data_IF_761378784250
#
_entry.id   IF_761378784250
#
_cell.length_a   1.000
_cell.length_b   1.000
_cell.length_c   1.000
_cell.angle_alpha   90.00
_cell.angle_beta   90.00
_cell.angle_gamma   90.00
#
_symmetry.space_group_name_H-M   'P 1'
#
loop_
_entity.id
_entity.type
_entity.pdbx_description
1 polymer ?
#
# COMPACT_ATOMS: atom_id res chain seq x y z
N UNK A 1 -4.34 21.09 -19.30
CA UNK A 1 -4.65 20.51 -18.40
C UNK A 1 -3.76 20.38 -17.58
N UNK A 2 -3.48 20.26 -16.25
CA UNK A 2 -2.67 20.26 -15.06
C UNK A 2 -2.39 18.83 -15.51
N UNK A 3 -1.41 17.56 -14.99
CA UNK A 3 -1.32 16.48 -14.22
C UNK A 3 -1.82 16.32 -13.16
N UNK A 4 -3.10 15.56 -13.28
CA UNK A 4 -3.93 14.76 -12.26
C UNK A 4 -2.96 13.83 -11.38
N UNK A 5 -2.62 14.29 -10.05
CA UNK A 5 -2.04 13.27 -8.71
C UNK A 5 -3.72 12.62 -8.17
N UNK A 6 -3.62 11.15 -8.23
CA UNK A 6 -4.38 10.22 -7.02
C UNK A 6 -3.93 10.45 -5.80
N UNK A 7 -4.81 10.71 -4.94
CA UNK A 7 -4.85 10.06 -3.63
C UNK A 7 -5.70 9.34 -3.08
N UNK A 8 -4.41 8.49 -2.18
CA UNK A 8 -4.66 7.44 -1.30
C UNK A 8 -4.84 7.71 -0.20
N UNK A 9 -5.85 7.01 0.95
CA UNK A 9 -5.53 6.98 2.50
C UNK A 9 -5.28 5.65 2.86
N UNK A 10 -5.29 5.18 4.41
CA UNK A 10 -4.84 3.90 4.86
C UNK A 10 -5.77 4.36 6.15
N UNK A 11 -6.35 3.12 6.43
CA UNK A 11 -6.88 3.08 7.19
C UNK A 11 -6.19 1.45 8.25
N UNK A 12 -5.84 2.00 8.74
CA UNK A 12 -5.38 0.50 9.99
C UNK A 12 -6.74 -0.13 10.67
N UNK A 13 -7.15 -1.54 10.23
CA UNK A 13 -8.63 -1.91 10.72
C UNK A 13 -8.54 -2.61 11.43
N UNK A 14 -7.26 -3.60 12.11
CA UNK A 14 -6.62 -4.31 12.73
C UNK A 14 -4.80 -4.06 12.82
N UNK A 15 -4.69 -4.14 14.00
CA UNK A 15 -3.23 -3.39 14.45
C UNK A 15 -2.49 -4.42 14.89
N UNK A 16 -1.00 -5.28 14.79
CA UNK A 16 -0.41 -5.60 15.96
C UNK A 16 -0.94 -6.80 16.00
N UNK A 17 -1.58 -7.91 15.34
CA UNK A 17 -1.95 -9.02 15.83
C UNK A 17 -1.29 -9.87 14.34
N UNK A 18 -0.29 -9.80 14.13
CA UNK A 18 0.13 -11.02 12.88
C UNK A 18 1.32 -11.21 13.22
N UNK A 19 0.95 -12.80 13.16
CA UNK A 19 2.28 -13.67 13.16
C UNK A 19 3.14 -14.24 12.39
N UNK A 20 3.11 -13.26 11.59
CA UNK A 20 4.25 -13.62 10.11
C UNK A 20 5.39 -12.78 10.66
N UNK A 21 6.73 -13.36 10.49
CA UNK A 21 7.54 -13.26 10.36
C UNK A 21 8.40 -12.23 9.27
N UNK A 22 7.62 -11.53 8.72
CA UNK A 22 8.47 -10.10 7.38
C UNK A 22 9.08 -9.26 8.34
N UNK A 23 10.48 -9.07 8.14
CA UNK A 23 11.63 -8.81 8.87
C UNK A 23 11.76 -7.08 8.82
N UNK A 24 10.64 -6.51 7.78
CA UNK A 24 10.44 -5.15 7.70
C UNK A 24 8.86 -4.07 8.77
N UNK A 25 8.67 -5.39 9.32
CA UNK A 25 6.99 -4.69 9.39
C UNK A 25 6.42 -4.52 11.38
N UNK A 26 6.59 -3.53 11.77
CA UNK A 26 6.50 -3.60 13.02
C UNK A 26 5.37 -3.89 13.47
N UNK A 27 4.10 -4.31 13.12
CA UNK A 27 2.95 -4.97 12.66
C UNK A 27 3.02 -6.70 13.39
N UNK A 28 4.28 -7.21 13.12
CA UNK A 28 4.57 -8.41 13.36
C UNK A 28 4.96 -8.60 15.32
N UNK A 29 4.61 -9.47 15.63
CA UNK A 29 4.28 -9.94 17.35
C UNK A 29 5.39 -10.37 17.65
N UNK A 30 6.06 -10.45 16.74
CA UNK A 30 7.58 -11.40 17.11
C UNK A 30 8.56 -10.36 17.61
N UNK A 31 8.61 -9.10 16.61
CA UNK A 31 9.76 -8.26 17.43
C UNK A 31 9.49 -6.90 17.53
N UNK A 32 8.12 -7.12 18.90
CA UNK A 32 7.58 -6.64 19.67
C UNK A 32 8.15 -5.07 19.60
N UNK A 33 8.01 -4.29 18.28
CA UNK A 33 7.58 -3.00 17.98
C UNK A 33 6.63 -2.40 19.01
N UNK A 34 7.28 -0.95 19.41
CA UNK A 34 6.14 -0.53 20.25
C UNK A 34 5.52 0.60 19.19
N UNK A 35 3.84 -0.18 19.17
CA UNK A 35 2.72 0.43 18.38
C UNK A 35 1.14 -0.05 18.81
N UNK A 36 0.84 1.19 18.57
CA UNK A 36 -0.68 0.44 19.06
C UNK A 36 -1.47 -0.36 18.51
N UNK A 37 -1.73 -1.50 20.09
CA UNK A 37 -2.79 -2.36 19.09
C UNK A 37 -4.04 -2.77 19.42
N UNK A 38 -4.08 -3.39 18.27
CA UNK A 38 -5.89 -3.19 18.87
C UNK A 38 -6.76 -4.46 17.95
N UNK A 39 -7.03 -5.31 18.04
CA UNK A 39 -8.04 -6.63 17.40
C UNK A 39 -8.84 -6.03 16.00
N UNK A 40 -9.75 -4.69 17.02
CA UNK A 40 -10.72 -4.41 15.26
C UNK A 40 -10.75 -2.88 15.78
N UNK A 41 -10.37 -2.17 14.80
CA UNK A 41 -11.33 -0.83 14.72
C UNK A 41 -12.63 -0.92 14.96
N UNK A 42 -13.28 0.09 15.66
CA UNK A 42 -14.45 0.02 15.45
C UNK A 42 -15.50 1.00 14.41
N UNK A 43 -16.37 0.22 13.93
CA UNK A 43 -16.61 0.71 12.42
C UNK A 43 -17.04 2.13 12.25
N UNK A 44 -17.52 2.71 13.17
CA UNK A 44 -17.69 4.93 13.40
C UNK A 44 -16.47 5.08 13.12
N UNK A 45 -15.42 4.76 13.55
CA UNK A 45 -13.77 5.47 13.60
C UNK A 45 -13.89 5.04 12.04
N UNK A 46 -13.85 3.99 11.62
CA UNK A 46 -12.94 4.02 10.08
C UNK A 46 -14.17 4.78 9.20
N UNK A 47 -15.55 4.91 9.88
CA UNK A 47 -16.07 5.88 8.69
C UNK A 47 -15.58 7.40 9.04
N UNK A 48 -15.21 7.57 10.41
CA UNK A 48 -15.20 9.01 10.09
C UNK A 48 -14.01 9.30 9.76
N UNK A 49 -12.46 8.42 9.56
CA UNK A 49 -11.30 8.37 8.74
C UNK A 49 -11.89 8.21 7.33
N UNK A 50 -12.19 7.53 7.06
CA UNK A 50 -12.79 8.13 5.63
C UNK A 50 -13.53 9.14 5.06
N UNK A 51 -14.39 9.98 5.64
CA UNK A 51 -14.80 11.03 5.42
C UNK A 51 -14.08 12.05 5.39
N UNK A 52 -12.97 11.79 6.57
CA UNK A 52 -12.22 12.91 6.84
C UNK A 52 -11.20 12.60 5.11
N UNK A 53 -10.49 11.70 4.90
CA UNK A 53 -10.17 11.44 3.86
C UNK A 53 -10.69 12.14 2.67
N UNK A 54 -11.98 11.54 2.02
CA UNK A 54 -12.58 12.26 1.17
C UNK A 54 -13.02 13.34 0.90
N UNK A 55 -13.17 14.26 2.10
CA UNK A 55 -13.07 15.59 2.79
C UNK A 55 -11.33 16.16 2.04
N UNK A 56 -10.59 15.63 2.49
CA UNK A 56 -9.08 16.05 1.33
C UNK A 56 -8.74 15.53 0.34
N UNK A 57 -9.56 14.56 0.04
CA UNK A 57 -9.66 14.36 -2.06
C UNK A 57 -9.32 13.35 -2.02
N UNK A 58 -8.93 12.61 -0.94
CA UNK A 58 -8.96 10.57 -1.58
C UNK A 58 -9.61 10.35 -2.21
N UNK A 59 -9.28 9.59 -3.19
CA UNK A 59 -10.21 8.73 -3.91
C UNK A 59 -10.22 7.18 -3.97
N UNK A 60 -9.06 7.22 -3.19
CA UNK A 60 -8.74 5.03 -2.75
C UNK A 60 -8.78 5.35 -1.41
N UNK A 61 -9.55 4.75 -0.18
CA UNK A 61 -9.40 4.28 1.03
C UNK A 61 -9.12 2.64 1.49
N UNK A 62 -7.96 2.42 1.77
CA UNK A 62 -7.56 1.43 2.24
C UNK A 62 -7.93 0.54 3.73
N UNK A 63 -8.66 -0.19 3.08
CA UNK A 63 -8.82 -1.05 5.13
C UNK A 63 -7.80 -2.04 4.98
N UNK A 64 -6.65 -2.24 5.81
CA UNK A 64 -5.59 -2.72 6.29
C UNK A 64 -5.74 -3.63 7.59
N UNK A 65 -5.57 -4.87 7.37
CA UNK A 65 -5.27 -6.01 8.69
C UNK A 65 -3.92 -6.48 8.71
N UNK A 66 -3.82 -7.21 10.19
CA UNK A 66 -2.41 -7.17 10.43
C UNK A 66 -2.53 -8.68 10.77
N UNK A 67 -2.70 -9.37 9.62
CA UNK A 67 -2.30 -10.69 9.32
C UNK A 67 -2.30 -11.74 8.41
N UNK A 68 -1.70 -13.32 8.02
CA UNK A 68 -1.30 -13.80 6.75
C UNK A 68 -2.34 -13.51 5.21
N UNK A 69 -3.38 -13.47 5.82
CA UNK A 69 -4.42 -13.84 4.85
C UNK A 69 -5.62 -13.68 5.50
N UNK A 70 -7.12 -13.44 4.54
CA UNK A 70 -8.39 -13.72 5.21
C UNK A 70 -8.74 -14.99 5.52
N UNK A 71 -8.96 -15.23 6.88
CA UNK A 71 -9.94 -16.15 7.31
C UNK A 71 -11.85 -15.69 7.14
N UNK A 72 -12.59 -16.54 7.40
CA UNK A 72 -13.80 -16.32 7.67
C UNK A 72 -14.42 -15.02 8.99
N UNK A 73 -13.76 -14.72 9.62
CA UNK A 73 -14.02 -13.71 10.71
C UNK A 73 -13.60 -12.03 10.43
N UNK A 74 -12.27 -12.33 9.45
CA UNK A 74 -11.62 -11.41 8.88
C UNK A 74 -12.47 -10.79 7.82
N UNK A 75 -12.87 -12.00 7.16
CA UNK A 75 -13.65 -11.73 5.62
C UNK A 75 -14.90 -10.96 6.20
N UNK A 76 -15.45 -11.30 7.27
CA UNK A 76 -17.06 -11.04 7.36
C UNK A 76 -16.85 -9.50 8.46
N UNK A 77 -15.88 -9.34 8.72
CA UNK A 77 -15.20 -8.09 9.41
C UNK A 77 -15.20 -6.50 8.36
N UNK A 78 -14.56 -6.95 7.66
CA UNK A 78 -14.20 -6.50 6.12
C UNK A 78 -15.60 -6.15 5.60
N UNK A 79 -16.23 -7.12 5.17
CA UNK A 79 -17.69 -6.89 4.26
C UNK A 79 -18.52 -5.91 5.08
N UNK A 80 -18.28 -6.14 6.70
CA UNK A 80 -19.55 -5.27 7.27
C UNK A 80 -19.17 -4.09 7.29
N UNK A 81 -17.66 -3.51 7.02
CA UNK A 81 -16.96 -2.51 6.84
C UNK A 81 -17.35 -1.59 5.56
N UNK A 82 -17.00 -2.24 4.53
CA UNK A 82 -17.02 -2.07 3.28
C UNK A 82 -18.95 -1.80 2.61
N UNK A 83 -19.72 -2.39 3.65
CA UNK A 83 -21.19 -2.27 3.41
C UNK A 83 -21.61 -1.13 3.55
N UNK A 84 -20.96 -0.55 5.15
CA UNK A 84 -21.35 0.70 5.72
C UNK A 84 -20.77 1.98 4.61
N UNK A 85 -19.67 1.84 4.49
CA UNK A 85 -18.92 2.92 3.74
C UNK A 85 -19.13 2.75 2.43
N UNK A 86 -19.63 2.16 1.62
CA UNK A 86 -20.30 1.77 0.50
C UNK A 86 -21.69 2.61 0.11
N UNK A 87 -22.36 2.69 1.71
CA UNK A 87 -23.46 3.69 1.73
C UNK A 87 -23.24 4.79 1.71
N UNK A 88 -22.06 5.30 2.57
CA UNK A 88 -22.12 6.23 3.14
C UNK A 88 -20.91 7.30 2.45
N UNK A 89 -20.25 7.16 1.80
CA UNK A 89 -19.03 7.65 1.34
C UNK A 89 -18.69 6.99 -0.42
N UNK A 90 -20.14 6.72 -1.04
CA UNK A 90 -20.16 5.59 -2.21
C UNK A 90 -18.62 6.09 -3.36
N UNK A 91 -18.38 7.59 -2.84
CA UNK A 91 -17.34 7.86 -4.04
C UNK A 91 -15.72 7.77 -3.22
N UNK A 92 -15.78 6.91 -2.46
CA UNK A 92 -14.58 6.06 -2.34
C UNK A 92 -14.66 4.72 -2.74
N UNK A 93 -12.97 4.72 -3.96
CA UNK A 93 -12.88 3.57 -4.14
C UNK A 93 -12.27 2.67 -2.80
N UNK A 94 -13.21 1.81 -2.79
CA UNK A 94 -12.68 0.66 -1.20
C UNK A 94 -11.38 -0.49 -1.83
N UNK A 95 -10.33 -0.27 -1.04
CA UNK A 95 -9.10 -1.01 -1.38
C UNK A 95 -8.97 -1.85 -0.44
N UNK A 96 -9.07 -3.17 -0.35
CA UNK A 96 -8.78 -4.63 1.08
C UNK A 96 -7.51 -4.38 0.57
N UNK A 97 -6.86 -4.48 1.68
CA UNK A 97 -5.50 -4.93 1.84
C UNK A 97 -5.32 -5.95 3.13
N UNK A 98 -5.66 -7.39 3.06
CA UNK A 98 -6.04 -8.67 4.26
C UNK A 98 -4.98 -9.21 3.43
N UNK A 99 -3.89 -9.27 2.90
CA UNK A 99 -2.99 -10.63 2.80
C UNK A 99 -3.48 -11.88 1.79
N UNK A 100 -3.12 -13.16 1.83
CA UNK A 100 -3.21 -13.75 1.10
C UNK A 100 -4.82 -13.88 0.72
N UNK A 101 -5.34 -14.38 -0.33
CA UNK A 101 -6.93 -14.32 -0.25
C UNK A 101 -7.26 -15.51 -1.76
N UNK A 102 -8.21 -16.46 -1.54
CA UNK A 102 -8.75 -16.87 -2.42
C UNK A 102 -9.94 -16.47 -3.52
N UNK A 103 -9.94 -17.09 -4.76
CA UNK A 103 -11.24 -16.43 -5.81
C UNK A 103 -12.29 -16.03 -4.71
N UNK A 104 -12.74 -16.94 -4.01
CA UNK A 104 -14.04 -17.14 -3.15
C UNK A 104 -14.01 -15.97 -2.82
N UNK A 105 -13.09 -15.85 -1.71
CA UNK A 105 -13.08 -14.68 -0.61
C UNK A 105 -13.16 -13.30 -1.17
N UNK A 106 -12.44 -13.21 -2.89
CA UNK A 106 -12.10 -11.91 -2.88
C UNK A 106 -13.49 -11.52 -3.69
N UNK A 107 -14.09 -13.04 -4.22
CA UNK A 107 -15.66 -12.38 -4.95
C UNK A 107 -16.22 -12.09 -3.53
N UNK A 108 -16.31 -12.42 -2.66
CA UNK A 108 -17.35 -11.86 -1.34
C UNK A 108 -17.09 -10.63 -1.12
N UNK A 109 -15.24 -9.87 -1.06
CA UNK A 109 -14.92 -8.90 -0.84
C UNK A 109 -15.85 -7.88 -2.15
N UNK A 110 -15.51 -8.12 -3.28
CA UNK A 110 -16.38 -7.58 -4.56
C UNK A 110 -17.98 -7.46 -3.98
N UNK A 111 -18.50 -8.61 -3.92
CA UNK A 111 -20.14 -8.43 -3.35
C UNK A 111 -20.27 -7.56 -2.56
N UNK A 112 -19.43 -7.02 -1.38
CA UNK A 112 -19.90 -5.87 -0.31
C UNK A 112 -19.23 -4.71 -0.58
N UNK A 113 -18.92 -4.47 -1.68
CA UNK A 113 -17.89 -3.02 -2.36
C UNK A 113 -16.88 -3.09 -2.77
N UNK A 114 -15.92 -3.81 -2.39
CA UNK A 114 -14.90 -3.64 -2.65
C UNK A 114 -14.44 -3.46 -3.73
N UNK A 115 -13.64 -2.94 -4.48
CA UNK A 115 -13.37 -2.48 -5.98
C UNK A 115 -11.63 -2.84 -6.36
N UNK A 116 -10.68 -2.67 -5.54
CA UNK A 116 -9.83 -3.11 -5.30
C UNK A 116 -8.91 -4.20 -4.76
N UNK A 117 -7.77 -4.79 -4.82
CA UNK A 117 -7.23 -5.26 -3.68
C UNK A 117 -5.79 -5.01 -3.87
N UNK A 118 -5.04 -4.83 -2.89
CA UNK A 118 -3.66 -4.19 -2.73
C UNK A 118 -2.96 -5.88 -2.06
N UNK A 119 -2.09 -6.07 -2.82
CA UNK A 119 -1.23 -7.09 -2.50
C UNK A 119 0.59 -7.48 -3.04
N UNK A 120 1.30 -6.86 -2.47
CA UNK A 120 2.82 -6.64 -2.96
C UNK A 120 3.12 -8.01 -3.03
N UNK A 121 4.32 -7.63 -4.19
CA UNK A 121 5.10 -9.25 -3.82
C UNK A 121 6.50 -8.26 -3.08
N UNK A 122 6.46 -7.81 -2.27
CA UNK A 122 7.44 -7.00 -1.00
C UNK A 122 8.89 -6.68 -1.90
N UNK A 123 9.54 -7.95 -2.78
CA UNK A 123 10.77 -7.29 -2.84
C UNK A 123 10.86 -9.06 -4.12
N UNK A 124 12.17 -9.41 -5.02
CA UNK A 124 12.19 -10.24 -5.96
C UNK A 124 11.70 -11.82 -5.21
N UNK A 125 11.81 -12.65 -5.73
CA UNK A 125 11.14 -14.34 -5.25
C UNK A 125 12.72 -14.65 -5.17
N UNK A 126 14.15 -14.26 -5.06
CA UNK A 126 15.35 -14.21 -5.02
C UNK A 126 15.93 -14.09 -3.53
N UNK A 127 15.09 -13.04 -3.25
CA UNK A 127 15.45 -12.22 -1.88
C UNK A 127 14.31 -12.49 -0.77
N UNK A 128 13.25 -12.74 -1.12
CA UNK A 128 12.28 -13.25 -0.18
C UNK A 128 12.23 -13.85 0.80
N UNK A 129 13.21 -14.96 0.71
CA UNK A 129 13.43 -15.72 1.72
C UNK A 129 14.55 -15.65 2.76
N UNK A 130 14.98 -14.24 2.67
CA UNK A 130 15.57 -13.32 3.45
C UNK A 130 14.68 -12.38 4.20
N UNK A 131 13.83 -12.24 4.01
CA UNK A 131 12.73 -11.34 4.22
C UNK A 131 11.17 -11.68 5.25
N UNK A 132 11.42 -12.95 4.38
CA UNK A 132 9.88 -13.88 5.04
C UNK A 132 10.18 -15.65 5.43
N UNK A 133 9.86 -16.05 5.97
CA UNK A 133 9.95 -17.81 6.02
C UNK A 133 8.78 -18.03 6.36
N UNK A 134 7.39 -17.38 7.14
CA UNK A 134 6.14 -17.87 7.42
C UNK A 134 5.30 -18.08 6.15
N UNK A 135 5.39 -17.80 4.64
CA UNK A 135 4.87 -17.80 3.97
C UNK A 135 5.83 -17.60 2.53
N UNK A 136 5.45 -18.03 1.15
CA UNK A 136 5.88 -18.39 0.13
C UNK A 136 6.14 -17.13 -0.94
N UNK A 137 6.91 -16.79 -1.36
CA UNK A 137 6.68 -15.63 -2.21
C UNK A 137 5.81 -15.88 -3.34
N UNK A 138 5.48 -17.24 -4.05
CA UNK A 138 4.61 -17.81 -4.72
C UNK A 138 2.88 -17.83 -4.47
N UNK A 139 3.09 -18.19 -2.84
CA UNK A 139 1.74 -18.03 -2.67
C UNK A 139 1.04 -16.13 -2.55
N UNK A 140 2.44 -14.75 -2.67
CA UNK A 140 2.03 -13.76 -2.84
C UNK A 140 1.43 -13.38 -4.31
N UNK A 141 2.04 -14.17 -5.15
CA UNK A 141 2.25 -14.06 -6.92
C UNK A 141 0.69 -14.84 -6.97
N UNK A 142 0.48 -15.68 -6.57
CA UNK A 142 -0.81 -16.47 -6.88
C UNK A 142 -1.76 -16.04 -6.09
N UNK A 143 -1.66 -14.94 -5.22
CA UNK A 143 -3.01 -14.08 -4.54
C UNK A 143 -3.18 -13.06 -5.70
N UNK A 144 -2.47 -12.35 -6.10
CA UNK A 144 -1.92 -10.99 -7.25
C UNK A 144 -2.85 -12.13 -8.80
N UNK A 145 -2.75 -12.94 -9.10
CA UNK A 145 -3.41 -13.73 -9.95
C UNK A 145 -4.76 -13.74 -9.61
N UNK A 146 -5.00 -14.45 -8.52
CA UNK A 146 -6.50 -14.87 -7.88
C UNK A 146 -7.54 -13.40 -7.83
N UNK A 147 -7.02 -12.28 -7.84
CA UNK A 147 -7.45 -11.14 -7.88
C UNK A 147 -7.44 -10.23 -8.92
N UNK A 148 -6.88 -10.42 -10.50
CA UNK A 148 -7.29 -10.50 -11.87
C UNK A 148 -8.47 -11.57 -11.81
N UNK A 149 -8.32 -12.89 -11.52
CA UNK A 149 -9.28 -13.92 -11.90
C UNK A 149 -10.87 -13.41 -11.32
N UNK A 150 -10.72 -12.65 -9.75
CA UNK A 150 -11.83 -12.58 -9.49
C UNK A 150 -12.58 -11.13 -9.94
N UNK A 151 -11.23 -10.67 -10.75
CA UNK A 151 -11.91 -9.35 -11.24
C UNK A 151 -11.87 -8.03 -11.09
N UNK A 152 -11.01 -7.79 -9.62
CA UNK A 152 -11.08 -6.59 -8.66
C UNK A 152 -10.10 -5.83 -9.76
N UNK A 153 -9.58 -4.72 -9.20
CA UNK A 153 -8.93 -3.98 -9.45
C UNK A 153 -7.50 -4.70 -8.67
N UNK A 154 -6.13 -5.12 -9.73
CA UNK A 154 -4.96 -5.51 -8.72
C UNK A 154 -3.73 -3.84 -8.67
N UNK A 155 -3.69 -4.02 -7.57
CA UNK A 155 -2.54 -2.95 -7.13
C UNK A 155 -1.73 -3.77 -6.19
N UNK A 156 -0.46 -3.50 -7.01
CA UNK A 156 0.60 -4.51 -5.96
C UNK A 156 2.21 -3.60 -6.43
N UNK A 157 2.91 -3.75 -5.68
CA UNK A 157 4.36 -3.58 -5.55
C UNK A 157 5.21 -4.07 -4.98
N UNK A 158 5.90 -3.16 -4.14
CA UNK A 158 6.88 -3.54 -3.16
C UNK A 158 7.76 -2.36 -2.49
N UNK A 159 8.88 -2.81 -1.70
CA UNK A 159 9.54 -2.37 -0.69
C UNK A 159 10.93 -2.20 -0.85
N UNK A 160 11.77 -0.80 -1.54
CA UNK A 160 13.16 -0.35 -2.18
C UNK A 160 13.91 -0.51 -0.55
N UNK A 161 15.09 -0.59 -0.16
CA UNK A 161 16.01 -0.19 0.86
C UNK A 161 15.90 -1.61 1.93
N UNK A 162 15.08 -2.41 1.67
CA UNK A 162 15.21 -3.72 2.64
C UNK A 162 16.63 -4.95 2.57
N UNK A 163 17.70 -4.06 1.41
CA UNK A 163 19.18 -4.54 1.44
C UNK A 163 19.49 -5.69 0.27
N UNK A 164 17.93 -5.41 -0.16
CA UNK A 164 17.91 -6.25 -1.73
C UNK A 164 19.11 -5.37 -2.80
N UNK A 165 19.78 -6.48 -3.61
CA UNK A 165 20.17 -5.93 -5.02
C UNK A 165 20.08 -5.06 -6.00
N UNK A 166 20.98 -4.69 -7.44
CA UNK A 166 19.99 -4.08 -8.27
C UNK A 166 19.20 -5.17 -8.90
N UNK A 167 19.89 -6.22 -9.51
CA UNK A 167 19.12 -7.45 -10.09
C UNK A 167 17.87 -7.86 -8.89
N UNK A 168 17.96 -7.90 -8.12
CA UNK A 168 16.35 -8.15 -6.89
C UNK A 168 15.36 -6.98 -7.32
N UNK A 169 15.69 -5.57 -7.80
CA UNK A 169 14.80 -4.46 -8.03
C UNK A 169 14.49 -4.76 -9.21
N UNK A 170 15.17 -5.73 -10.44
CA UNK A 170 14.69 -5.68 -11.62
C UNK A 170 13.63 -6.82 -11.50
N UNK A 171 14.42 -8.00 -10.83
CA UNK A 171 13.50 -9.03 -10.91
C UNK A 171 12.26 -8.78 -10.38
N UNK A 172 12.00 -8.17 -9.13
CA UNK A 172 10.49 -7.59 -8.70
C UNK A 172 9.74 -6.89 -10.00
N UNK A 173 10.42 -5.93 -10.02
CA UNK A 173 9.72 -5.07 -11.06
C UNK A 173 8.85 -6.00 -12.33
N UNK A 174 9.67 -6.94 -13.19
CA UNK A 174 9.57 -7.57 -14.20
C UNK A 174 8.68 -8.71 -13.62
N UNK A 175 8.59 -9.35 -12.28
CA UNK A 175 7.52 -9.92 -11.61
C UNK A 175 5.44 -8.84 -11.43
N UNK A 176 6.04 -7.67 -11.34
CA UNK A 176 5.02 -7.20 -11.28
C UNK A 176 4.31 -6.58 -12.38
N UNK A 177 5.44 -6.29 -13.42
CA UNK A 177 5.08 -6.17 -14.64
C UNK A 177 4.16 -7.61 -15.61
N UNK A 178 4.38 -8.42 -15.00
CA UNK A 178 3.33 -9.98 -15.67
C UNK A 178 2.68 -10.49 -15.08
N UNK A 179 2.16 -8.99 -14.27
CA UNK A 179 0.62 -9.30 -12.64
C UNK A 179 -0.50 -8.51 -13.86
N UNK A 180 0.44 -7.29 -14.66
CA UNK A 180 -0.32 -6.17 -15.42
C UNK A 180 -1.00 -5.60 -14.08
N UNK A 181 -0.51 -4.90 -12.93
CA UNK A 181 -1.63 -4.11 -11.96
C UNK A 181 -1.61 -2.88 -12.50
N UNK A 182 -3.11 -2.27 -11.74
CA UNK A 182 -3.60 -1.04 -12.53
C UNK A 182 -2.19 0.31 -11.70
N UNK A 183 -2.39 -0.15 -10.37
CA UNK A 183 -1.44 0.69 -9.42
C UNK A 183 -0.54 -0.30 -8.81
N UNK A 184 0.64 0.44 -9.04
CA UNK A 184 2.19 0.29 -8.54
C UNK A 184 2.37 0.87 -7.36
N UNK A 185 2.08 0.83 -5.64
CA UNK A 185 2.95 1.44 -4.73
C UNK A 185 4.52 0.72 -4.49
N UNK A 186 4.89 2.24 -4.63
CA UNK A 186 6.67 1.75 -3.98
C UNK A 186 6.39 2.45 -2.66
N UNK A 187 7.26 1.43 -2.33
CA UNK A 187 7.61 1.94 -1.05
C UNK A 187 9.31 2.34 -0.56
N UNK A 188 9.60 2.66 0.74
CA UNK A 188 10.74 2.95 0.98
C UNK A 188 10.54 2.63 2.29
N UNK A 189 11.65 1.39 2.75
CA UNK A 189 11.85 0.90 3.93
C UNK A 189 12.18 1.86 5.19
N UNK A 190 10.90 1.99 5.59
CA UNK A 190 11.45 2.64 7.62
C UNK A 190 11.69 1.46 8.58
N UNK A 191 13.13 1.91 8.48
CA UNK A 191 13.45 1.75 9.96
C UNK A 191 12.73 1.93 11.21
N UNK A 192 12.45 0.54 11.98
CA UNK A 192 12.21 0.48 13.29
C UNK A 192 13.45 -0.30 14.31
N UNK A 193 13.85 0.32 15.44
CA UNK A 193 14.83 -0.43 16.10
C UNK A 193 14.67 -1.52 16.71
N UNK A 194 13.42 -2.09 16.86
CA UNK A 194 12.80 -3.64 17.33
C UNK A 194 12.72 -4.48 16.32
N UNK A 195 12.94 -4.14 14.59
CA UNK A 195 13.03 -5.08 13.50
C UNK A 195 14.93 -5.54 13.54
N UNK A 196 14.77 -6.55 12.68
CA UNK A 196 16.54 -7.27 12.19
C UNK A 196 16.66 -6.12 11.27
N UNK A 197 16.27 -5.78 10.21
CA UNK A 197 16.50 -5.08 9.26
C UNK A 197 17.32 -4.02 9.46
N UNK A 198 18.94 -3.77 8.78
CA UNK A 198 19.27 -2.33 8.90
C UNK A 198 18.57 -1.39 8.24
N UNK A 199 19.33 -0.21 8.79
CA UNK A 199 18.81 1.03 7.84
C UNK A 199 18.71 0.94 6.66
N UNK A 200 17.42 1.68 6.32
CA UNK A 200 17.92 1.92 4.79
C UNK A 200 19.01 2.69 4.21
N UNK A 201 19.50 2.22 3.15
CA UNK A 201 20.95 2.84 2.65
C UNK A 201 20.96 3.25 1.82
N UNK A 202 19.24 3.64 1.05
CA UNK A 202 19.40 4.14 -0.13
C UNK A 202 19.33 5.79 -0.18
N UNK A 203 20.11 6.52 -0.91
CA UNK A 203 20.19 8.23 -1.08
C UNK A 203 18.39 8.94 -1.74
N UNK A 204 18.37 9.59 -1.21
CA UNK A 204 17.42 10.56 -2.01
C UNK A 204 17.12 10.57 -3.54
N UNK A 205 18.83 10.66 -4.25
CA UNK A 205 18.80 10.40 -5.70
C UNK A 205 18.56 9.11 -5.88
N UNK A 206 18.77 7.71 -5.34
CA UNK A 206 18.80 6.59 -5.67
C UNK A 206 16.93 6.00 -6.00
N UNK A 207 16.40 6.48 -4.28
CA UNK A 207 14.96 6.29 -4.67
C UNK A 207 14.56 7.22 -5.68
N UNK A 208 14.61 8.51 -6.21
CA UNK A 208 14.33 8.64 -7.35
C UNK A 208 14.45 8.12 -8.58
N UNK A 209 15.93 7.82 -9.03
CA UNK A 209 16.06 6.49 -9.90
C UNK A 209 15.04 5.54 -10.06
N UNK A 210 14.50 5.17 -8.62
CA UNK A 210 13.73 3.75 -8.62
C UNK A 210 11.71 3.90 -8.55
N UNK A 211 11.83 5.52 -8.47
CA UNK A 211 10.43 6.01 -9.10
C UNK A 211 10.99 5.63 -10.65
N UNK A 212 11.40 6.36 -11.37
CA UNK A 212 11.24 6.23 -12.81
C UNK A 212 11.94 4.95 -13.68
N UNK A 213 12.59 4.10 -12.74
CA UNK A 213 12.94 2.72 -13.40
C UNK A 213 11.75 2.26 -13.12
N UNK A 214 10.78 2.42 -12.06
CA UNK A 214 9.31 1.63 -12.11
C UNK A 214 8.42 1.62 -13.11
N UNK A 215 8.33 3.66 -13.23
CA UNK A 215 7.55 4.16 -14.50
C UNK A 215 8.09 3.49 -15.88
N UNK A 216 9.31 3.08 -15.96
CA UNK A 216 10.20 2.97 -16.93
C UNK A 216 9.55 1.58 -17.19
N UNK A 217 10.05 0.61 -16.66
CA UNK A 217 9.93 -0.58 -16.53
C UNK A 217 7.98 -1.20 -16.53
N UNK A 218 7.36 -0.41 -16.17
CA UNK A 218 6.08 -0.95 -15.96
C UNK A 218 5.08 0.11 -16.42
N UNK A 219 5.19 0.70 -17.92
CA UNK A 219 4.80 1.46 -18.53
C UNK A 219 3.50 1.66 -18.46
N UNK A 220 2.50 0.83 -18.30
CA UNK A 220 1.35 0.76 -18.44
C UNK A 220 0.33 0.64 -17.24
N UNK A 221 1.26 0.59 -16.39
CA UNK A 221 0.73 0.78 -14.97
C UNK A 221 -0.13 2.56 -14.63
N UNK A 222 -1.72 2.45 -14.49
CA UNK A 222 -2.16 3.63 -14.71
C UNK A 222 -1.54 4.54 -13.41
N UNK A 223 -0.90 4.13 -12.51
CA UNK A 223 -0.62 4.41 -11.12
C UNK A 223 0.94 3.92 -10.85
N UNK A 224 1.53 4.54 -10.11
CA UNK A 224 2.75 4.73 -9.95
C UNK A 224 2.62 5.75 -8.71
N UNK A 225 2.53 5.03 -7.53
CA UNK A 225 2.16 5.39 -5.86
C UNK A 225 3.35 5.58 -5.03
N UNK A 226 3.79 6.39 -4.70
CA UNK A 226 4.58 7.08 -3.61
C UNK A 226 3.64 6.57 -2.31
N UNK A 227 4.40 5.56 -1.75
CA UNK A 227 3.78 5.38 -0.72
C UNK A 227 4.32 5.25 0.97
N UNK A 228 4.66 4.28 1.70
CA UNK A 228 5.10 3.62 2.38
C UNK A 228 6.43 4.39 2.92
N UNK A 229 6.89 4.91 3.88
CA UNK A 229 8.58 5.65 4.04
C UNK A 229 8.40 7.31 3.39
N UNK A 230 7.59 7.56 2.35
CA UNK A 230 8.04 8.56 1.88
C UNK A 230 8.38 10.08 2.68
N UNK A 231 7.93 10.05 3.75
CA UNK A 231 8.19 11.22 4.31
C UNK A 231 9.71 11.57 4.74
N UNK A 232 9.96 10.12 5.44
CA UNK A 232 11.36 9.73 5.77
C UNK A 232 12.56 9.81 4.16
N UNK A 233 12.50 9.17 3.24
CA UNK A 233 12.99 8.94 2.28
C UNK A 233 13.54 10.02 1.61
N UNK A 234 12.56 11.23 1.52
CA UNK A 234 12.48 12.18 0.68
C UNK A 234 12.82 13.93 1.34
N UNK A 235 12.65 13.59 2.79
CA UNK A 235 12.41 14.95 3.24
C UNK A 235 11.63 16.29 2.72
N UNK A 236 12.11 17.06 2.72
CA UNK A 236 12.37 18.07 1.82
C UNK A 236 12.17 18.23 0.26
N UNK A 237 12.77 17.13 -0.47
CA UNK A 237 12.53 16.92 -2.13
C UNK A 237 11.31 16.06 -1.95
N UNK A 238 10.50 16.18 -1.05
CA UNK A 238 9.40 15.34 -1.59
C UNK A 238 8.72 15.61 -2.67
N UNK A 239 8.56 17.03 -3.27
CA UNK A 239 7.87 17.34 -4.14
C UNK A 239 8.74 16.92 -5.74
N UNK A 240 9.48 16.28 -5.70
CA UNK A 240 10.09 16.17 -7.11
C UNK A 240 9.81 14.55 -7.30
N UNK A 241 9.20 14.11 -6.79
CA UNK A 241 9.05 12.53 -6.89
C UNK A 241 7.98 12.56 -7.99
N UNK A 242 6.91 13.57 -8.32
CA UNK A 242 6.23 13.46 -9.52
C UNK A 242 7.07 13.51 -10.92
N UNK A 243 8.29 14.55 -11.03
CA UNK A 243 9.04 15.06 -12.22
C UNK A 243 9.91 13.17 -12.64
N UNK A 244 9.69 12.54 -10.89
CA UNK A 244 10.60 11.21 -11.80
C UNK A 244 9.60 10.43 -11.82
N UNK A 245 8.13 10.35 -12.16
CA UNK A 245 7.13 9.31 -12.72
C UNK A 245 6.36 8.97 -11.87
N UNK A 246 6.20 9.30 -10.53
CA UNK A 246 4.91 8.70 -9.95
C UNK A 246 3.52 10.43 -10.09
N UNK A 247 2.51 9.62 -10.10
CA UNK A 247 1.26 10.32 -10.09
C UNK A 247 0.37 10.19 -9.61
N UNK A 248 0.42 9.26 -8.53
CA UNK A 248 -0.04 8.80 -6.97
C UNK A 248 0.71 8.79 -5.72
N UNK A 249 -0.04 9.02 -4.87
CA UNK A 249 0.66 9.41 -3.56
C UNK A 249 -0.26 8.69 -1.87
N UNK A 250 0.15 8.12 -1.12
CA UNK A 250 -0.88 8.31 -0.04
C UNK A 250 -0.57 9.63 0.81
N UNK A 251 -1.77 9.89 1.24
CA UNK A 251 -1.90 10.90 2.38
C UNK A 251 -2.09 10.64 3.57
N UNK A 252 -2.15 11.27 5.00
CA UNK A 252 -2.26 11.29 6.38
C UNK A 252 -1.85 9.93 6.87
N UNK A 253 -1.57 9.37 8.01
CA UNK A 253 -1.04 8.03 8.52
C UNK A 253 -1.04 6.91 7.63
N UNK A 254 0.15 6.87 7.79
CA UNK A 254 0.09 5.03 7.22
C UNK A 254 -0.04 4.17 8.43
N UNK A 255 -0.12 2.72 8.87
CA UNK A 255 -0.58 1.49 9.74
C UNK A 255 0.23 1.86 10.95
N UNK A 256 1.66 2.38 11.38
CA UNK A 256 2.04 2.29 12.44
C UNK A 256 2.51 3.80 12.73
N UNK A 257 2.63 4.23 11.39
CA UNK A 257 3.59 5.20 11.58
C UNK A 257 3.30 6.55 10.99
N UNK A 258 3.42 7.53 11.57
CA UNK A 258 2.62 9.09 11.40
C UNK A 258 3.43 9.47 10.20
N UNK A 259 2.29 9.68 9.06
CA UNK A 259 2.38 10.64 7.95
C UNK A 259 2.73 11.98 8.08
N UNK A 260 2.65 13.08 6.95
CA UNK A 260 2.29 14.55 7.22
C UNK A 260 0.66 14.78 7.45
N UNK A 261 0.40 15.66 7.98
CA UNK A 261 -1.22 16.00 7.52
C UNK A 261 -1.41 16.17 6.09
N UNK A 262 -2.62 15.53 5.71
CA UNK A 262 -3.39 15.90 4.64
C UNK A 262 -2.77 17.18 3.93
N UNK A 263 -3.44 18.44 4.58
CA UNK A 263 -3.50 19.42 4.10
C UNK A 263 -1.88 19.71 3.56
N UNK A 264 -0.75 19.49 3.87
CA UNK A 264 0.58 19.47 3.37
C UNK A 264 0.79 18.96 2.52
N UNK A 265 0.10 17.77 1.68
CA UNK A 265 0.12 17.38 0.47
C UNK A 265 -0.48 18.37 -0.18
N UNK A 266 -1.98 18.59 0.03
CA UNK A 266 -2.98 19.26 -0.89
C UNK A 266 -1.83 20.99 -1.28
N UNK A 267 -0.98 21.28 -0.31
CA UNK A 267 -0.30 22.44 -0.21
C UNK A 267 1.02 22.56 -1.36
N UNK A 268 1.56 21.04 -1.16
CA UNK A 268 2.83 21.19 -2.08
C UNK A 268 1.92 20.71 -3.54
N UNK A 269 0.91 20.24 -3.86
CA UNK A 269 0.49 19.90 -5.42
C UNK A 269 0.25 21.07 -5.48
N UNK A 270 -0.58 21.93 -4.83
CA UNK A 270 -0.68 23.68 -5.24
C UNK A 270 0.34 24.03 -5.66
N UNK A 271 1.91 24.03 -5.20
CA UNK A 271 2.30 24.70 -5.08
C UNK A 271 3.71 24.63 -6.46
N UNK A 272 3.23 23.13 -6.70
CA UNK A 272 3.41 22.56 -8.31
C UNK A 272 2.60 22.74 -9.09
N UNK A 273 1.42 23.46 -8.92
CA UNK A 273 0.57 23.37 -9.87
C UNK A 273 -0.40 21.95 -10.83
N UNK A 274 -0.20 21.67 -9.47
CA UNK A 274 -0.51 20.23 -9.97
C UNK A 274 -2.10 19.70 -9.66
N UNK A 275 -3.12 19.09 -10.50
CA UNK A 275 -4.26 18.76 -10.20
C UNK A 275 -4.56 17.54 -9.03
N UNK A 276 -5.85 18.03 -8.16
CA UNK A 276 -6.04 16.67 -7.44
C UNK A 276 -6.98 15.95 -8.49
N UNK A 277 -6.54 14.66 -8.50
CA UNK A 277 -8.01 13.69 -9.60
C UNK A 277 -9.31 13.71 -9.09
N UNK A 278 -10.33 14.00 -9.57
CA UNK A 278 -11.66 13.84 -9.35
C UNK A 278 -12.44 12.78 -9.71
N UNK A 279 -11.95 11.72 -10.04
CA UNK A 279 -12.08 10.61 -10.71
C UNK A 279 -11.54 9.33 -10.46
N UNK A 280 -11.79 7.91 -10.67
CA UNK A 280 -11.12 6.93 -10.51
C UNK A 280 -10.95 6.42 -12.07
#
# INVERSE_FOLDING_TARGET
>A
MNKEIFLCSICNINSGTCNEDCKFCSQSVRYKADIERYKQKDTATVLKEAKEAYENGALGFCLVTADKGLNEKTLVFVCGIAEVLTKEVPQLRLIACNGTATVEQLLTLKASGIKAYNHNLETSKEFYGQICTTHSWDERYETCQNVNEAGLVLISGGIFGLGESQEDRISMLEALKSLNPTSVPINFYHHNEALELKPNPLTIDEAFKLIKLTRETISDAQRIMVAGGRELMFGDRQNEIFSHGANSIVIGNYLTTSGRAMSKDLEMLKSLNLGVAKSV
#
